data_IF_076122280409
#
_entry.id   IF_076122280409
#
_cell.length_a   1.000
_cell.length_b   1.000
_cell.length_c   1.000
_cell.angle_alpha   90.00
_cell.angle_beta   90.00
_cell.angle_gamma   90.00
#
_symmetry.space_group_name_H-M   'P 1'
#
loop_
_entity.id
_entity.type
_entity.pdbx_description
1 polymer ?
#
# COMPACT_ATOMS: atom_id res chain seq x y z
N UNK A 1 -8.68 -9.67 9.10
CA UNK A 1 -7.24 -9.06 9.49
C UNK A 1 -6.01 -10.23 9.49
N UNK A 2 -5.49 -9.83 8.55
CA UNK A 2 -4.01 -11.06 8.80
C UNK A 2 -3.66 -11.05 9.79
N UNK A 3 -3.11 -9.76 10.40
CA UNK A 3 -2.51 -10.04 11.60
C UNK A 3 -3.54 -9.98 12.67
N UNK A 4 -4.36 -10.45 12.88
CA UNK A 4 -5.49 -10.84 13.90
C UNK A 4 -5.81 -12.48 12.93
N UNK A 5 -6.96 -12.74 13.91
CA UNK A 5 -7.62 -13.77 14.07
C UNK A 5 -7.97 -14.68 12.44
N UNK A 6 -8.04 -13.91 10.93
CA UNK A 6 -9.12 -14.24 9.89
C UNK A 6 -9.28 -15.91 10.10
N UNK A 7 -10.70 -15.89 10.07
CA UNK A 7 -11.20 -17.66 10.15
C UNK A 7 -10.66 -18.68 11.76
N UNK A 8 -9.39 -18.55 11.41
CA UNK A 8 -8.89 -19.62 12.39
C UNK A 8 -7.40 -18.79 13.63
N UNK A 9 -7.68 -19.08 14.72
CA UNK A 9 -6.79 -18.63 15.78
C UNK A 9 -5.03 -19.29 15.42
N UNK A 10 -4.50 -18.31 14.51
CA UNK A 10 -2.89 -18.95 13.53
C UNK A 10 -1.86 -17.78 14.14
N UNK A 11 -0.84 -18.38 13.87
CA UNK A 11 -0.09 -16.77 13.59
C UNK A 11 -0.07 -15.86 12.82
N UNK A 12 0.19 -14.73 13.76
CA UNK A 12 -0.04 -13.51 12.48
C UNK A 12 0.98 -13.44 11.18
N UNK A 13 -0.03 -13.02 10.49
CA UNK A 13 0.72 -13.07 8.90
C UNK A 13 1.45 -11.43 8.94
N UNK A 14 2.27 -10.76 8.42
CA UNK A 14 2.84 -9.74 8.15
C UNK A 14 2.60 -9.27 6.73
N UNK A 15 1.49 -8.72 7.40
CA UNK A 15 0.27 -7.59 6.17
C UNK A 15 -0.14 -6.31 6.40
N UNK A 16 -0.09 -4.97 5.68
CA UNK A 16 -0.09 -3.75 6.12
C UNK A 16 -0.75 -3.06 4.71
N UNK A 17 -2.05 -2.67 5.57
CA UNK A 17 -2.69 -1.56 4.70
C UNK A 17 -2.44 -0.18 4.27
N UNK A 18 -1.87 0.21 3.34
CA UNK A 18 -1.65 1.72 3.32
C UNK A 18 -2.92 2.39 3.31
N UNK A 19 -3.39 3.07 4.55
CA UNK A 19 -4.56 3.24 4.62
C UNK A 19 -4.25 4.85 5.78
N UNK A 20 -3.32 4.90 6.18
CA UNK A 20 -3.44 6.10 6.97
C UNK A 20 -3.48 7.40 6.79
N UNK A 21 -4.37 8.12 7.01
CA UNK A 21 -4.84 9.39 6.21
C UNK A 21 -4.38 10.44 6.59
N UNK A 22 -3.46 10.45 7.87
CA UNK A 22 -2.06 11.63 7.96
C UNK A 22 -1.16 11.59 6.63
N UNK A 23 -0.39 10.27 6.23
CA UNK A 23 0.59 9.83 4.99
C UNK A 23 -0.14 9.99 4.11
N UNK A 24 -1.57 10.24 4.03
CA UNK A 24 -2.10 9.90 2.13
C UNK A 24 -2.40 11.46 1.96
N UNK A 25 -2.88 12.50 2.96
CA UNK A 25 -3.13 13.40 3.03
C UNK A 25 -1.44 14.46 2.71
N UNK A 26 -0.64 14.25 3.69
CA UNK A 26 0.84 14.95 4.08
C UNK A 26 1.12 14.59 2.05
N UNK A 27 1.34 13.34 1.56
CA UNK A 27 2.08 12.83 0.55
C UNK A 27 1.19 13.76 -0.61
N UNK A 28 -0.26 13.16 -0.61
CA UNK A 28 -1.25 13.84 -1.71
C UNK A 28 -1.10 15.70 -1.75
N UNK A 29 -0.87 16.22 -0.69
CA UNK A 29 -0.98 17.66 -0.49
C UNK A 29 0.67 18.21 -1.26
N UNK A 30 2.02 17.23 -0.89
CA UNK A 30 2.97 17.71 -1.46
C UNK A 30 4.03 17.24 -2.62
N UNK A 31 3.34 16.19 -3.23
CA UNK A 31 3.78 15.35 -4.44
C UNK A 31 2.37 14.45 -5.31
N UNK A 32 1.46 15.11 -4.86
CA UNK A 32 0.25 15.18 -6.07
C UNK A 32 -0.56 13.30 -5.40
N UNK A 33 -1.48 12.91 -5.41
CA UNK A 33 -2.45 12.01 -5.05
C UNK A 33 -1.63 10.92 -6.02
N UNK A 34 -1.66 11.18 -7.12
CA UNK A 34 -0.67 10.12 -8.02
C UNK A 34 0.58 9.50 -7.06
N UNK A 35 1.33 9.86 -6.22
CA UNK A 35 2.29 9.44 -5.66
C UNK A 35 2.16 8.75 -4.07
N UNK A 36 0.91 8.56 -3.67
CA UNK A 36 0.44 8.90 -2.35
C UNK A 36 0.42 7.12 -1.63
N UNK A 37 0.81 6.34 -2.31
CA UNK A 37 1.04 4.79 -2.74
C UNK A 37 2.61 4.58 -3.09
N UNK A 38 3.27 4.82 -3.87
CA UNK A 38 4.34 4.90 -4.19
C UNK A 38 5.60 5.02 -3.37
N UNK A 39 5.34 6.16 -2.42
CA UNK A 39 5.99 6.78 -1.44
C UNK A 39 6.18 5.77 -0.66
N UNK A 40 4.69 5.05 0.02
CA UNK A 40 4.75 4.38 1.13
C UNK A 40 5.48 2.90 1.24
N UNK A 41 5.31 2.51 -0.63
CA UNK A 41 6.28 1.04 -0.54
C UNK A 41 7.58 1.49 -1.22
N UNK A 42 8.34 3.01 -1.24
CA UNK A 42 9.63 3.40 -1.18
C UNK A 42 9.87 3.25 0.01
N UNK A 43 9.42 3.77 0.63
CA UNK A 43 9.96 3.81 2.38
C UNK A 43 9.42 2.72 3.29
N UNK A 44 8.94 1.49 3.17
CA UNK A 44 8.24 0.71 3.87
C UNK A 44 9.15 -1.03 3.01
N UNK A 45 9.18 -0.88 1.70
CA UNK A 45 9.04 -2.05 0.97
C UNK A 45 10.55 -3.03 0.73
N UNK A 46 10.18 -3.59 0.92
CA UNK A 46 12.15 -4.47 0.93
C UNK A 46 12.07 -5.51 -0.16
N UNK A 47 13.21 -5.74 -0.96
CA UNK A 47 13.57 -7.08 -1.85
C UNK A 47 12.36 -8.45 -1.23
N UNK A 48 11.67 -8.99 -1.58
CA UNK A 48 11.05 -10.35 -1.67
C UNK A 48 9.45 -9.86 -0.41
N UNK A 49 9.20 -8.70 -0.67
CA UNK A 49 7.68 -8.32 -0.88
C UNK A 49 6.74 -8.90 -1.15
N UNK A 50 5.58 -8.21 -0.98
CA UNK A 50 4.22 -8.45 -2.59
C UNK A 50 3.66 -7.29 -2.03
N UNK A 51 3.52 -6.42 -3.14
CA UNK A 51 2.10 -5.42 -3.25
C UNK A 51 1.55 -6.50 -3.66
N UNK A 52 -0.17 -5.86 -2.63
CA UNK A 52 -1.51 -6.41 -3.44
C UNK A 52 -2.40 -5.41 -3.94
N UNK A 53 -2.16 -4.73 -5.26
CA UNK A 53 -3.08 -3.21 -5.44
C UNK A 53 -4.23 -3.98 -6.24
N UNK A 54 -5.47 -2.78 -6.13
CA UNK A 54 -6.56 -3.10 -6.59
C UNK A 54 -6.69 -1.52 -7.20
N UNK A 55 -7.23 -2.05 -8.32
CA UNK A 55 -8.22 -0.93 -9.43
C UNK A 55 -8.71 -1.58 -10.33
N UNK A 56 -10.14 -1.13 -10.59
CA UNK A 56 -11.19 -1.94 -11.54
C UNK A 56 -10.85 -1.15 -12.98
N UNK A 57 -10.50 -0.24 -12.99
CA UNK A 57 -10.17 0.50 -14.35
C UNK A 57 -8.80 -0.26 -14.79
N UNK A 58 -8.01 -0.57 -13.61
CA UNK A 58 -6.57 -1.03 -13.99
C UNK A 58 -5.72 0.40 -14.55
N UNK A 59 -6.14 1.96 -14.90
CA UNK A 59 -5.76 2.55 -14.75
C UNK A 59 -5.54 3.84 -13.39
N UNK A 60 -5.74 3.85 -12.12
CA UNK A 60 -5.81 4.16 -11.54
C UNK A 60 -3.85 4.88 -11.64
N UNK A 61 -4.04 5.91 -11.35
CA UNK A 61 -2.45 6.69 -11.57
C UNK A 61 -1.45 6.34 -10.23
N UNK A 62 -2.21 6.74 -9.16
CA UNK A 62 -1.58 6.26 -8.08
C UNK A 62 -1.07 4.60 -7.59
N UNK A 63 -1.91 3.70 -8.36
CA UNK A 63 -1.68 2.26 -8.31
C UNK A 63 -0.67 1.82 -8.93
N UNK A 64 -0.63 2.60 -10.64
CA UNK A 64 0.21 2.42 -11.29
C UNK A 64 1.67 2.48 -10.90
N UNK A 65 1.98 4.08 -10.22
CA UNK A 65 2.99 4.19 -9.90
C UNK A 65 3.15 3.46 -8.93
N UNK A 66 2.66 2.73 -7.86
CA UNK A 66 2.91 2.02 -6.78
C UNK A 66 3.49 0.48 -7.30
N UNK A 67 3.20 -0.21 -8.25
CA UNK A 67 3.16 -0.98 -9.38
C UNK A 67 4.86 -0.96 -9.82
N UNK A 68 4.99 0.42 -9.94
CA UNK A 68 6.16 0.75 -10.60
C UNK A 68 6.94 0.63 -9.53
N UNK A 69 6.99 0.77 -8.48
CA UNK A 69 8.24 1.15 -7.64
C UNK A 69 8.47 0.36 -6.43
N UNK A 70 7.25 -0.94 -6.42
CA UNK A 70 7.71 -2.24 -5.74
C UNK A 70 8.69 -3.36 -7.07
#
# INVERSE_FOLDING_TARGET
>A
ELTGRYRDDRAPIAAMSISDPSHLTCVGNDHGFEQVFARYVRAHGREGDVLLAFSTSGNSPNVLRAAETA
#
